data_IF_279404742374
#
_entry.id   IF_279404742374
#
_cell.length_a   1.000
_cell.length_b   1.000
_cell.length_c   1.000
_cell.angle_alpha   90.00
_cell.angle_beta   90.00
_cell.angle_gamma   90.00
#
_symmetry.space_group_name_H-M   'P 1'
#
loop_
_entity.id
_entity.type
_entity.pdbx_description
1 polymer ?
#
# COMPACT_ATOMS: atom_id res chain seq x y z
N UNK A 1 -12.46 10.09 12.56
CA UNK A 1 -13.65 9.52 11.80
C UNK A 1 -13.69 8.27 11.34
N UNK A 2 -14.69 7.52 11.59
CA UNK A 2 -15.32 5.98 11.67
C UNK A 2 -14.19 5.30 10.84
N UNK A 3 -13.67 5.73 9.79
CA UNK A 3 -12.88 4.56 8.45
C UNK A 3 -12.23 4.35 9.68
N UNK A 4 -11.18 5.25 9.51
CA UNK A 4 -9.61 5.64 10.50
C UNK A 4 -9.46 4.75 11.69
N UNK A 5 -10.36 4.79 12.81
CA UNK A 5 -10.89 4.01 14.15
C UNK A 5 -10.95 2.26 13.68
N UNK A 6 -11.30 2.07 12.98
CA UNK A 6 -11.70 0.59 12.00
C UNK A 6 -10.88 -0.48 11.63
N UNK A 7 -9.73 0.42 10.72
CA UNK A 7 -8.55 -0.05 10.10
C UNK A 7 -7.11 0.35 10.47
N UNK A 8 -6.44 -0.02 11.59
CA UNK A 8 -5.35 0.57 12.24
C UNK A 8 -3.96 0.00 11.74
N UNK A 9 -4.28 -0.41 10.57
CA UNK A 9 -2.57 -0.75 9.57
C UNK A 9 -2.87 0.29 8.53
N UNK A 10 -1.91 0.52 8.40
CA UNK A 10 -1.83 2.21 7.22
C UNK A 10 -0.74 1.62 6.39
N UNK A 11 -1.20 1.84 4.88
CA UNK A 11 0.05 1.99 3.73
C UNK A 11 -0.52 3.79 3.48
N UNK A 12 0.77 4.19 2.85
CA UNK A 12 0.70 5.05 2.12
C UNK A 12 1.95 5.10 0.64
N UNK A 13 1.46 5.04 -0.26
CA UNK A 13 2.65 5.71 -1.42
C UNK A 13 2.70 7.09 -1.55
N UNK A 14 4.32 7.19 -2.19
CA UNK A 14 4.41 9.01 -2.84
C UNK A 14 3.13 9.48 -2.39
N UNK A 15 2.97 10.98 -2.10
CA UNK A 15 1.65 11.98 -1.75
C UNK A 15 2.29 13.12 -2.13
N UNK A 16 1.30 14.31 -2.34
CA UNK A 16 1.66 15.61 -2.78
C UNK A 16 2.06 16.25 -1.22
N UNK A 17 1.49 16.09 -0.20
CA UNK A 17 1.81 16.93 1.01
C UNK A 17 1.93 16.22 2.63
N UNK A 18 2.25 17.36 3.06
CA UNK A 18 2.46 16.61 4.33
C UNK A 18 1.20 16.52 4.73
N UNK A 19 -0.01 16.96 4.87
CA UNK A 19 -1.08 17.01 4.84
C UNK A 19 -1.88 15.95 4.44
N UNK A 20 -1.66 15.31 3.26
CA UNK A 20 -1.77 14.08 2.39
C UNK A 20 -1.29 12.98 3.44
N UNK A 21 0.07 13.41 3.83
CA UNK A 21 0.51 11.68 4.74
C UNK A 21 0.07 12.13 6.07
N UNK A 22 -0.31 12.58 6.65
CA UNK A 22 -0.97 12.89 7.78
C UNK A 22 -2.39 12.50 7.41
N UNK A 23 -3.00 12.66 6.75
CA UNK A 23 -4.63 11.85 6.44
C UNK A 23 -4.45 10.21 6.28
N UNK A 24 -3.03 9.82 5.66
CA UNK A 24 -3.05 8.82 5.49
C UNK A 24 -2.46 7.76 6.19
N UNK A 25 -1.18 8.33 6.98
CA UNK A 25 -0.19 7.68 7.75
C UNK A 25 -0.43 7.89 9.04
N UNK A 26 -0.87 9.11 9.46
CA UNK A 26 -1.21 9.68 10.60
C UNK A 26 0.04 10.53 11.02
N UNK A 27 1.39 10.55 10.64
CA UNK A 27 2.73 11.24 10.27
C UNK A 27 2.96 11.82 8.96
N UNK A 28 3.80 12.87 9.03
CA UNK A 28 4.74 12.76 7.74
C UNK A 28 5.37 12.00 7.35
N UNK A 29 6.16 12.31 5.78
CA UNK A 29 6.89 11.36 5.19
C UNK A 29 6.58 10.61 4.12
N UNK A 30 5.28 10.46 3.93
CA UNK A 30 5.02 10.32 2.95
C UNK A 30 5.20 11.26 1.45
N UNK A 31 5.31 11.98 1.58
CA UNK A 31 5.49 13.31 0.63
C UNK A 31 6.96 13.57 0.13
N UNK A 32 7.76 12.02 0.90
CA UNK A 32 9.35 12.14 0.69
C UNK A 32 9.61 10.96 -0.05
N UNK A 33 8.60 10.45 -0.24
CA UNK A 33 8.77 8.93 -1.13
C UNK A 33 9.39 9.08 -2.60
N UNK A 34 9.76 7.70 -3.13
CA UNK A 34 10.74 8.24 -4.23
C UNK A 34 9.84 8.06 -5.63
N UNK A 35 8.23 7.55 -5.21
CA UNK A 35 7.30 6.83 -6.29
C UNK A 35 7.99 5.59 -6.37
N UNK A 36 7.10 5.38 -7.65
CA UNK A 36 7.56 3.62 -8.18
C UNK A 36 7.14 2.30 -7.23
N UNK A 37 6.64 2.68 -6.29
CA UNK A 37 6.27 1.54 -5.13
C UNK A 37 6.90 1.67 -3.66
N UNK A 38 7.94 2.75 -3.60
CA UNK A 38 8.27 3.22 -2.61
C UNK A 38 7.27 3.69 -1.55
N UNK A 39 7.12 3.10 -0.22
CA UNK A 39 5.48 3.31 0.36
C UNK A 39 6.47 3.50 2.40
N UNK A 40 5.83 3.89 2.79
CA UNK A 40 5.14 3.88 4.28
C UNK A 40 4.36 2.80 4.93
N UNK A 41 4.75 1.99 5.69
CA UNK A 41 3.81 0.96 6.08
C UNK A 41 4.06 1.03 7.42
N UNK A 42 2.59 0.96 8.45
CA UNK A 42 2.21 0.76 9.91
C UNK A 42 1.78 0.03 10.20
N UNK A 43 1.83 -1.47 10.67
CA UNK A 43 1.36 -2.39 11.39
C UNK A 43 0.12 -1.91 12.40
N UNK A 44 -0.70 -2.44 12.76
CA UNK A 44 -1.39 -2.35 14.24
C UNK A 44 -0.32 -2.00 15.19
N UNK A 45 -0.57 -0.54 16.05
CA UNK A 45 0.37 0.01 17.01
C UNK A 45 1.99 -0.33 16.92
N UNK A 46 2.51 -0.61 15.48
CA UNK A 46 4.17 -0.63 15.08
C UNK A 46 4.29 0.56 14.62
N UNK A 47 5.57 0.41 14.87
CA UNK A 47 6.20 1.37 13.96
C UNK A 47 5.99 1.75 12.42
N UNK A 48 5.97 3.16 11.88
CA UNK A 48 6.28 3.28 10.53
C UNK A 48 7.84 2.66 10.12
N UNK A 49 7.88 1.90 9.19
CA UNK A 49 8.78 1.49 8.42
C UNK A 49 8.73 1.81 6.92
N UNK A 50 9.57 2.02 6.33
CA UNK A 50 9.82 2.01 4.75
C UNK A 50 9.92 0.97 4.52
N UNK A 51 9.34 0.87 3.15
CA UNK A 51 9.45 -0.44 2.25
C UNK A 51 9.78 -0.27 0.72
N UNK A 52 10.43 -1.10 0.36
CA UNK A 52 10.24 -0.68 -1.59
C UNK A 52 9.28 -1.88 -1.65
N UNK A 53 8.27 -1.39 -2.50
CA UNK A 53 6.91 -2.49 -3.04
C UNK A 53 7.84 -3.17 -4.52
N UNK A 54 6.90 -4.67 -4.40
CA UNK A 54 7.71 -5.39 -5.45
C UNK A 54 6.84 -4.75 -7.02
N UNK A 55 7.45 -4.49 -7.93
CA UNK A 55 7.21 -4.43 -8.92
C UNK A 55 6.20 -5.88 -9.94
N UNK A 56 5.08 -5.78 -9.84
CA UNK A 56 4.37 -6.77 -11.18
C UNK A 56 3.72 -6.27 -11.78
N UNK A 57 4.02 -6.86 -13.23
CA UNK A 57 3.49 -6.06 -14.68
C UNK A 57 2.42 -6.74 -14.84
N UNK A 58 1.29 -6.10 -16.10
CA UNK A 58 0.18 -6.39 -16.33
C UNK A 58 0.06 -7.91 -16.60
N UNK A 59 1.35 -8.80 -17.55
CA UNK A 59 1.36 -9.74 -17.57
C UNK A 59 1.44 -10.80 -16.94
N UNK A 60 2.13 -10.48 -15.66
CA UNK A 60 1.91 -11.44 -14.88
C UNK A 60 1.12 -12.05 -13.92
N UNK A 61 -0.06 -10.60 -13.55
CA UNK A 61 -1.09 -10.58 -13.37
C UNK A 61 -2.29 -11.71 -14.49
N UNK A 62 -2.27 -11.39 -15.28
CA UNK A 62 -2.95 -12.03 -16.64
C UNK A 62 -2.75 -13.42 -16.38
N UNK A 63 -1.33 -13.93 -16.60
CA UNK A 63 -0.83 -15.48 -15.94
C UNK A 63 -1.25 -15.55 -14.86
N UNK A 64 -1.50 -15.35 -13.64
CA UNK A 64 -1.94 -15.54 -12.57
C UNK A 64 -3.11 -15.70 -12.50
N UNK A 65 -4.08 -15.18 -12.84
CA UNK A 65 -5.69 -14.90 -13.37
C UNK A 65 -5.43 -16.10 -14.37
N UNK A 66 -5.44 -16.62 -15.17
CA UNK A 66 -5.71 -17.19 -16.51
C UNK A 66 -5.16 -19.06 -15.29
N UNK A 67 -4.36 -19.27 -14.86
CA UNK A 67 -3.76 -20.03 -14.45
C UNK A 67 -5.20 -20.41 -13.17
N UNK A 68 -5.36 -19.52 -12.16
CA UNK A 68 -6.22 -19.85 -11.45
C UNK A 68 -7.58 -20.02 -11.74
N UNK A 69 -8.51 -19.88 -12.87
CA UNK A 69 -9.29 -20.07 -13.51
C UNK A 69 -9.68 -21.25 -13.84
N UNK A 70 -8.19 -22.31 -14.54
CA UNK A 70 -8.66 -23.28 -14.52
C UNK A 70 -8.90 -24.51 -13.28
N UNK A 71 -8.69 -24.04 -12.10
CA UNK A 71 -9.05 -24.33 -10.94
C UNK A 71 -10.57 -23.76 -10.67
N UNK A 72 -11.28 -23.48 -11.08
CA UNK A 72 -12.57 -22.58 -10.23
C UNK A 72 -13.35 -23.12 -10.94
N UNK A 73 -13.49 -23.84 -11.87
CA UNK A 73 -14.35 -24.46 -12.63
C UNK A 73 -14.82 -25.56 -12.31
N UNK A 74 -16.00 -25.13 -11.13
CA UNK A 74 -16.83 -26.63 -10.93
C UNK A 74 -18.17 -26.13 -11.81
#
# INVERSE_FOLDING_TARGET
GTIKANFPSRISFQVSSKIDSRTIIGEQGAEQLLGQGDMLCQRTGGKITRIHGPLVSQDEVESVVSHLKQYGGG
#
